data_IF_015480021647
#
_entry.id   IF_015480021647
#
_cell.length_a   1.000
_cell.length_b   1.000
_cell.length_c   1.000
_cell.angle_alpha   90.00
_cell.angle_beta   90.00
_cell.angle_gamma   90.00
#
_symmetry.space_group_name_H-M   'P 1'
#
loop_
_entity.id
_entity.type
_entity.pdbx_description
1 polymer ?
#
# COMPACT_ATOMS: atom_id res chain seq x y z
N UNK A 1 11.05 15.03 -20.13
CA UNK A 1 10.43 15.23 -18.64
C UNK A 1 10.07 13.59 -19.05
N UNK A 2 9.55 12.94 -17.59
CA UNK A 2 9.60 11.62 -17.42
C UNK A 2 7.60 11.81 -16.78
N UNK A 3 7.14 11.27 -17.72
CA UNK A 3 5.65 10.76 -17.02
C UNK A 3 5.45 9.68 -16.14
N UNK A 4 4.51 9.74 -14.81
CA UNK A 4 4.81 9.05 -14.31
C UNK A 4 2.99 8.77 -14.03
N UNK A 5 2.72 7.52 -13.73
CA UNK A 5 1.02 7.20 -13.63
C UNK A 5 0.74 6.97 -12.33
N UNK A 6 0.41 7.72 -11.37
CA UNK A 6 -0.37 7.51 -9.95
C UNK A 6 -1.46 6.64 -10.21
N UNK A 7 -1.64 6.05 -9.17
CA UNK A 7 -2.74 4.65 -8.66
C UNK A 7 -2.82 5.21 -7.30
N UNK A 8 -4.11 4.34 -7.45
CA UNK A 8 -5.05 5.01 -5.99
C UNK A 8 -5.74 3.79 -5.19
N UNK A 9 -5.73 3.72 -4.11
CA UNK A 9 -6.15 2.37 -3.70
C UNK A 9 -7.12 2.48 -2.62
N UNK A 10 -8.63 2.63 -2.61
CA UNK A 10 -9.86 3.10 -1.60
C UNK A 10 -10.35 2.08 -0.91
N UNK A 11 -9.66 0.50 -1.11
CA UNK A 11 -10.85 -0.36 -0.59
C UNK A 11 -10.43 -0.48 0.82
N UNK A 12 -11.80 -1.21 1.73
CA UNK A 12 -11.48 -1.10 2.94
C UNK A 12 -11.17 0.11 4.56
N UNK A 13 -11.46 0.87 3.44
CA UNK A 13 -11.58 2.34 4.10
C UNK A 13 -10.22 2.78 3.82
N UNK A 14 -9.59 2.43 3.38
CA UNK A 14 -8.01 2.83 3.21
C UNK A 14 -8.01 4.16 1.76
N UNK A 15 -7.01 4.56 1.87
CA UNK A 15 -6.94 5.88 1.07
C UNK A 15 -5.34 6.03 0.87
N UNK A 16 -4.83 4.91 -0.45
CA UNK A 16 -3.36 5.13 -0.66
C UNK A 16 -3.37 5.23 -1.91
N UNK A 17 -2.04 6.27 -2.25
CA UNK A 17 -1.49 6.62 -3.49
C UNK A 17 -0.47 6.16 -3.58
N UNK A 18 0.11 4.83 -4.61
CA UNK A 18 1.67 4.64 -5.20
C UNK A 18 1.77 5.05 -6.84
N UNK A 19 2.39 4.10 -7.11
CA UNK A 19 3.37 3.92 -8.49
C UNK A 19 4.40 3.16 -8.43
N UNK A 20 4.38 2.00 -9.74
CA UNK A 20 5.31 1.12 -10.32
C UNK A 20 6.80 1.41 -9.70
N UNK A 21 7.41 1.11 -9.29
CA UNK A 21 8.81 1.48 -9.23
C UNK A 21 9.91 0.15 -9.24
N UNK A 22 11.28 0.28 -9.23
CA UNK A 22 12.10 -0.64 -9.78
C UNK A 22 12.52 -1.54 -9.43
N UNK A 23 12.13 -1.85 -7.92
CA UNK A 23 11.53 -2.84 -6.88
C UNK A 23 10.40 -3.41 -7.12
N UNK A 24 9.40 -2.86 -7.69
CA UNK A 24 8.47 -3.18 -7.35
C UNK A 24 6.96 -1.83 -7.34
N UNK A 25 6.49 -1.72 -6.13
CA UNK A 25 5.33 -0.39 -6.06
C UNK A 25 6.09 0.12 -5.19
N UNK A 26 5.85 1.77 -5.15
CA UNK A 26 6.61 2.38 -3.93
C UNK A 26 4.76 3.06 -3.98
N UNK A 27 4.30 2.94 -2.04
CA UNK A 27 3.55 3.85 -2.03
C UNK A 27 3.78 5.33 -1.21
N UNK A 28 3.39 6.20 -1.64
CA UNK A 28 3.86 7.25 -1.38
C UNK A 28 3.19 8.17 -0.06
N UNK A 29 4.18 8.73 0.85
CA UNK A 29 3.52 9.56 2.13
C UNK A 29 2.78 10.33 1.86
N UNK A 30 2.07 10.13 3.21
CA UNK A 30 0.52 10.46 3.43
C UNK A 30 -0.59 9.67 3.08
N UNK A 31 -0.22 8.04 2.62
CA UNK A 31 -0.78 7.39 2.38
C UNK A 31 -1.61 7.00 3.54
N UNK A 32 -3.35 6.42 3.72
CA UNK A 32 -3.89 6.23 4.48
C UNK A 32 -4.03 4.83 4.51
N UNK A 33 -3.78 3.66 5.64
CA UNK A 33 -3.94 2.36 5.60
C UNK A 33 -5.53 2.03 6.23
N UNK A 34 -6.06 1.25 5.86
CA UNK A 34 -7.31 0.63 6.79
C UNK A 34 -7.16 0.25 8.21
N UNK A 35 -7.88 1.01 9.02
CA UNK A 35 -8.07 1.03 10.37
C UNK A 35 -8.04 -0.44 10.61
N UNK A 36 -9.05 -1.53 9.93
CA UNK A 36 -9.52 -2.47 9.87
C UNK A 36 -8.58 -3.61 9.16
N UNK A 37 -8.40 -4.76 10.07
CA UNK A 37 -7.78 -5.85 9.60
C UNK A 37 -8.72 -7.19 9.44
N UNK A 38 -8.88 -7.79 8.39
CA UNK A 38 -10.00 -9.13 8.01
C UNK A 38 -9.27 -9.98 9.08
N UNK A 39 -9.96 -10.77 9.56
CA UNK A 39 -9.78 -11.84 10.74
C UNK A 39 -8.75 -13.19 10.25
N UNK A 40 -9.07 -13.28 8.91
CA UNK A 40 -8.44 -14.11 8.45
C UNK A 40 -6.73 -13.85 7.74
N UNK A 41 -6.71 -12.31 7.88
CA UNK A 41 -5.17 -11.72 7.09
C UNK A 41 -4.13 -12.44 8.11
N UNK A 42 -4.12 -11.97 9.35
CA UNK A 42 -3.25 -12.35 9.80
C UNK A 42 -2.52 -14.11 9.96
N UNK A 43 -4.05 -15.37 9.44
CA UNK A 43 -3.54 -16.54 9.25
C UNK A 43 -3.22 -17.36 8.30
N UNK A 44 -4.18 -16.35 6.90
CA UNK A 44 -3.65 -16.65 5.55
C UNK A 44 -3.02 -15.62 4.52
N UNK A 45 -2.89 -14.88 4.98
CA UNK A 45 -1.70 -14.06 4.59
C UNK A 45 -0.20 -13.43 5.75
N UNK A 46 0.00 -13.96 6.30
CA UNK A 46 1.48 -14.08 7.30
C UNK A 46 2.18 -12.87 7.12
N UNK A 47 2.72 -13.40 6.03
CA UNK A 47 3.84 -12.69 5.42
C UNK A 47 3.37 -11.09 5.02
N UNK A 48 2.38 -10.81 4.67
CA UNK A 48 1.73 -9.25 4.59
C UNK A 48 1.31 -8.76 5.73
N UNK A 49 0.84 -9.12 7.10
CA UNK A 49 0.47 -9.47 8.37
C UNK A 49 1.36 -8.82 8.75
N UNK A 50 2.50 -9.35 9.31
CA UNK A 50 4.00 -9.78 9.51
C UNK A 50 4.61 -8.03 8.93
N UNK A 51 4.75 -8.12 7.65
CA UNK A 51 4.81 -6.55 7.67
C UNK A 51 4.38 -5.84 7.29
N UNK A 52 3.45 -5.39 7.79
CA UNK A 52 2.32 -4.30 8.04
C UNK A 52 2.70 -3.98 9.40
N UNK A 53 2.70 -4.99 10.47
CA UNK A 53 3.17 -5.02 11.97
C UNK A 53 4.42 -3.83 12.35
N UNK A 54 5.78 -4.76 11.24
CA UNK A 54 6.76 -3.90 11.47
C UNK A 54 6.97 -2.98 10.90
N UNK A 55 5.75 -2.54 9.77
CA UNK A 55 6.17 -0.99 9.66
C UNK A 55 5.41 0.05 10.22
N UNK A 56 4.51 -0.87 11.09
CA UNK A 56 4.04 0.25 11.98
C UNK A 56 4.83 0.04 13.18
N UNK A 57 5.39 -0.59 13.77
CA UNK A 57 6.24 -0.52 14.85
C UNK A 57 7.96 -0.04 14.66
N UNK A 58 8.34 0.15 13.24
CA UNK A 58 9.14 0.79 12.61
C UNK A 58 9.14 2.34 12.63
N UNK A 59 7.67 3.02 12.76
CA UNK A 59 7.24 4.21 12.47
C UNK A 59 7.39 4.58 11.36
N UNK A 60 7.25 4.20 10.06
CA UNK A 60 7.38 4.44 8.65
C UNK A 60 5.27 4.36 8.78
N UNK A 61 4.80 3.85 9.23
CA UNK A 61 3.22 4.06 9.63
C UNK A 61 2.79 4.44 11.06
N UNK A 62 2.40 5.54 10.89
CA UNK A 62 2.07 6.06 12.44
C UNK A 62 0.53 6.46 12.27
N UNK A 63 -0.04 6.23 13.11
CA UNK A 63 -1.74 6.55 13.32
C UNK A 63 -2.31 6.02 12.28
N UNK A 64 -2.02 5.00 11.18
CA UNK A 64 -1.99 4.95 10.16
C UNK A 64 -2.31 5.70 8.55
N UNK A 65 -1.10 6.23 8.88
CA UNK A 65 -0.54 6.91 7.85
C UNK A 65 0.64 6.96 7.47
N UNK A 66 1.40 6.57 6.47
CA UNK A 66 2.52 6.46 6.17
C UNK A 66 3.32 7.65 6.21
N UNK A 67 4.53 8.02 6.77
CA UNK A 67 5.18 8.82 7.41
C UNK A 67 5.94 9.26 6.16
N UNK A 68 6.36 8.35 5.51
CA UNK A 68 7.66 8.58 4.33
C UNK A 68 6.93 7.36 3.35
N UNK A 69 7.66 7.70 1.89
CA UNK A 69 7.15 6.68 0.69
C UNK A 69 8.00 5.40 1.04
N UNK A 70 7.62 4.27 1.12
CA UNK A 70 8.21 2.85 0.89
C UNK A 70 7.83 2.41 -0.69
N UNK A 71 9.14 1.47 -0.87
CA UNK A 71 8.33 0.72 -1.88
C UNK A 71 8.58 -0.81 -1.32
N UNK A 72 7.31 -1.61 -1.63
CA UNK A 72 7.04 -2.69 -1.75
C UNK A 72 7.89 -3.85 -2.97
N UNK A 73 7.95 -4.74 -2.70
CA UNK A 73 8.29 -5.52 -3.52
C UNK A 73 6.93 -6.11 -4.72
N UNK A 74 5.72 -5.63 -4.36
CA UNK A 74 5.17 -6.11 -5.48
C UNK A 74 3.56 -5.15 -5.06
N UNK A 75 2.97 -4.99 -6.55
CA UNK A 75 1.24 -3.91 -6.36
C UNK A 75 0.65 -5.06 -5.33
N UNK A 76 0.88 -6.18 -4.82
CA UNK A 76 0.24 -7.35 -4.25
C UNK A 76 0.10 -6.66 -3.12
N UNK A 77 1.67 -6.92 -2.60
CA UNK A 77 1.74 -6.84 -0.94
C UNK A 77 1.90 -4.75 -0.72
N UNK A 78 1.69 -4.04 -1.38
CA UNK A 78 1.55 -2.79 -1.05
C UNK A 78 0.12 -2.90 -0.92
N UNK A 79 -0.85 -3.52 -1.72
CA UNK A 79 -2.12 -3.17 -1.73
C UNK A 79 -2.74 -3.67 -0.55
N UNK A 80 -2.14 -5.30 0.09
CA UNK A 80 -2.22 -6.42 1.28
C UNK A 80 -1.99 -5.51 2.41
N UNK A 81 -1.12 -4.58 2.32
CA UNK A 81 -0.71 -3.84 3.67
C UNK A 81 -1.56 -3.10 3.70
N UNK A 82 -2.13 -2.16 2.78
CA UNK A 82 -2.67 -1.22 3.16
C UNK A 82 -4.31 -1.53 2.94
N UNK A 83 -5.19 -2.15 2.28
CA UNK A 83 -6.50 -2.46 2.81
C UNK A 83 -6.29 -3.77 4.17
N UNK A 84 -5.42 -4.34 4.69
CA UNK A 84 -5.64 -5.31 5.39
C UNK A 84 -6.16 -6.71 5.31
N UNK A 85 -6.09 -7.06 3.82
CA UNK A 85 -6.95 -8.19 3.43
C UNK A 85 -5.52 -8.90 2.02
N UNK A 86 -5.76 -10.11 2.29
CA UNK A 86 -4.82 -10.38 0.36
C UNK A 86 -5.87 -10.00 -0.76
N UNK A 87 -5.31 -9.13 -1.25
CA UNK A 87 -5.72 -8.35 -2.54
C UNK A 87 -4.78 -9.04 -3.62
N UNK A 88 -5.83 -8.91 -4.98
CA UNK A 88 -4.40 -8.75 -6.18
C UNK A 88 -4.24 -7.02 -6.37
N UNK A 89 -2.88 -6.38 -6.60
CA UNK A 89 -2.34 -5.38 -7.43
C UNK A 89 -3.82 -4.80 -8.28
N UNK A 90 -3.60 -5.89 -8.79
CA UNK A 90 -4.24 -5.11 -10.19
C UNK A 90 -5.56 -4.91 -10.07
N UNK A 91 -6.63 -5.54 -9.07
CA UNK A 91 -7.83 -5.21 -8.80
C UNK A 91 -7.86 -4.00 -7.41
N UNK A 92 -6.88 -3.68 -7.09
CA UNK A 92 -6.89 -3.11 -5.84
C UNK A 92 -6.53 -1.44 -6.25
N UNK A 93 -5.64 -1.64 -7.02
CA UNK A 93 -4.70 -0.34 -7.73
C UNK A 93 -5.40 0.35 -9.13
N UNK A 94 -6.46 1.36 -8.93
CA UNK A 94 -6.78 2.29 -10.22
C UNK A 94 -6.09 3.13 -9.96
N UNK A 95 -5.97 3.71 -11.73
CA UNK A 95 -5.72 4.35 -12.50
C UNK A 95 -6.09 5.86 -11.66
N UNK A 96 -5.33 6.61 -11.12
CA UNK A 96 -5.55 8.05 -10.68
C UNK A 96 -5.06 9.17 -11.05
N UNK A 97 -4.13 9.19 -11.71
CA UNK A 97 -3.68 10.69 -12.38
C UNK A 97 -2.11 10.13 -12.88
N UNK A 98 -1.86 11.17 -13.91
CA UNK A 98 -0.72 11.43 -14.57
C UNK A 98 0.38 12.13 -13.96
N UNK A 99 1.48 12.35 -13.65
CA UNK A 99 2.24 13.63 -13.46
C UNK A 99 3.47 13.46 -13.80
N UNK A 100 4.34 14.76 -14.36
CA UNK A 100 5.33 14.96 -14.79
C UNK A 100 6.44 14.82 -13.91
N UNK A 101 7.63 14.27 -13.92
CA UNK A 101 8.52 14.22 -13.28
C UNK A 101 10.08 15.11 -14.13
#
# INVERSE_FOLDING_TARGET
MIERDIYRCTYGGSDATGFPSPGGFTVMKGSTISSKVAPSFECASKFYYNLREQLINDGIIKDGIFQQNYEFKSATAAASVAVGWTISGTSAWKTYKRIEI
#
